data_IF_592472604675
#
_entry.id   IF_592472604675
#
_cell.length_a   1.000
_cell.length_b   1.000
_cell.length_c   1.000
_cell.angle_alpha   90.00
_cell.angle_beta   90.00
_cell.angle_gamma   90.00
#
_symmetry.space_group_name_H-M   'P 1'
#
loop_
_entity.id
_entity.type
_entity.pdbx_description
1 polymer ?
#
# COMPACT_ATOMS: atom_id res chain seq x y z
N UNK A 1 6.71 17.78 15.08
CA UNK A 1 7.68 17.02 15.04
C UNK A 1 8.35 18.25 13.76
N UNK A 2 9.59 18.28 13.35
CA UNK A 2 10.87 19.11 12.92
C UNK A 2 11.31 17.95 12.53
N UNK A 3 11.30 17.59 10.61
CA UNK A 3 12.68 17.01 10.17
C UNK A 3 13.31 17.74 9.06
N UNK A 4 14.64 17.42 9.55
CA UNK A 4 15.35 17.53 8.45
C UNK A 4 16.23 16.40 7.39
N UNK A 5 16.20 16.25 6.22
CA UNK A 5 16.35 15.29 5.53
C UNK A 5 17.52 15.92 4.50
N UNK A 6 18.57 15.29 4.58
CA UNK A 6 19.58 15.85 3.64
C UNK A 6 19.72 14.81 2.89
N UNK A 7 19.87 14.60 1.18
CA UNK A 7 19.97 13.60 0.59
C UNK A 7 20.96 13.86 -1.04
N UNK A 8 21.95 13.02 -0.62
CA UNK A 8 22.76 13.28 -2.08
C UNK A 8 22.52 11.72 -2.56
N UNK A 9 21.83 12.23 -4.06
CA UNK A 9 22.07 10.60 -4.74
C UNK A 9 23.15 11.10 -6.42
N UNK A 10 24.19 9.98 -6.55
CA UNK A 10 24.55 9.36 -7.93
C UNK A 10 23.93 8.53 -8.61
N UNK A 11 23.18 8.48 -9.33
CA UNK A 11 22.24 7.75 -10.13
C UNK A 11 23.44 7.74 -11.90
N UNK A 12 23.29 6.17 -12.24
CA UNK A 12 23.54 6.25 -13.33
C UNK A 12 23.11 5.09 -14.03
N UNK A 13 22.49 5.04 -15.12
CA UNK A 13 22.26 3.64 -15.45
C UNK A 13 23.01 3.36 -16.82
N UNK A 14 23.68 2.54 -17.22
CA UNK A 14 24.65 1.95 -18.19
C UNK A 14 23.61 1.58 -18.88
N UNK A 15 22.99 1.14 -20.45
CA UNK A 15 23.09 0.12 -21.17
C UNK A 15 23.90 -1.22 -21.39
N UNK A 16 23.44 -1.94 -20.66
CA UNK A 16 24.41 -3.71 -20.93
C UNK A 16 24.01 -3.57 -22.47
N UNK A 17 24.73 -3.76 -23.58
CA UNK A 17 24.89 -3.90 -24.74
C UNK A 17 25.17 -5.62 -24.70
N UNK A 18 25.22 -6.44 -23.62
CA UNK A 18 25.06 -7.89 -24.14
C UNK A 18 23.45 -8.36 -24.39
N UNK A 19 23.41 -8.29 -25.42
CA UNK A 19 22.35 -9.49 -26.34
C UNK A 19 21.79 -8.27 -26.90
N UNK A 20 21.99 -6.97 -26.81
CA UNK A 20 20.48 -5.93 -27.63
C UNK A 20 21.57 -4.99 -28.42
N UNK A 21 22.53 -5.04 -29.57
CA UNK A 21 22.99 -4.52 -30.14
C UNK A 21 21.93 -3.81 -31.42
N UNK A 22 21.57 -2.96 -30.83
CA UNK A 22 20.68 -1.89 -31.86
C UNK A 22 21.80 -1.49 -32.70
N UNK A 23 22.24 -1.47 -34.12
CA UNK A 23 22.98 -0.86 -34.71
C UNK A 23 22.96 0.63 -34.81
N UNK A 24 23.65 1.52 -34.46
CA UNK A 24 23.71 2.61 -35.00
C UNK A 24 23.13 3.47 -35.66
N UNK A 25 23.48 2.71 -37.40
CA UNK A 25 23.22 2.92 -38.31
C UNK A 25 21.62 2.73 -38.52
N UNK A 26 20.85 3.36 -39.24
CA UNK A 26 19.41 3.25 -40.28
C UNK A 26 19.93 1.91 -40.97
N UNK A 27 19.39 0.69 -40.69
CA UNK A 27 19.58 -0.27 -41.83
C UNK A 27 18.47 0.17 -42.50
N UNK A 28 19.12 0.29 -44.52
CA UNK A 28 17.95 0.48 -45.16
C UNK A 28 17.49 -0.95 -45.32
N UNK A 29 15.87 -1.37 -45.18
CA UNK A 29 15.37 -2.03 -45.17
C UNK A 29 16.04 -3.55 -45.94
N UNK A 30 15.79 -4.88 -45.63
CA UNK A 30 16.98 -5.19 -46.16
C UNK A 30 18.44 -5.72 -46.74
N UNK A 31 19.23 -4.96 -46.18
CA UNK A 31 20.51 -5.15 -45.56
C UNK A 31 20.80 -5.75 -44.49
N UNK A 32 21.73 -6.67 -44.25
CA UNK A 32 22.57 -7.93 -43.63
C UNK A 32 23.81 -7.22 -43.15
N UNK A 33 23.86 -6.69 -42.41
CA UNK A 33 24.83 -5.95 -41.68
C UNK A 33 25.36 -7.14 -40.75
N UNK A 34 27.02 -7.96 -40.99
CA UNK A 34 27.54 -8.70 -40.30
C UNK A 34 28.22 -8.34 -39.19
N UNK A 35 28.40 -9.37 -38.58
CA UNK A 35 28.44 -9.13 -36.95
C UNK A 35 30.22 -8.35 -36.51
N UNK A 36 30.80 -9.06 -37.25
CA UNK A 36 32.14 -8.31 -37.27
C UNK A 36 32.49 -7.19 -38.53
N UNK A 37 31.23 -6.45 -38.49
CA UNK A 37 31.58 -5.64 -39.47
C UNK A 37 32.33 -3.87 -38.53
N UNK A 38 33.67 -4.05 -38.70
CA UNK A 38 33.88 -2.40 -38.49
C UNK A 38 33.22 -1.46 -37.97
N UNK A 39 32.35 -1.15 -38.65
CA UNK A 39 31.30 -0.11 -39.08
C UNK A 39 29.90 -0.12 -37.84
N UNK A 40 30.07 -1.48 -37.17
CA UNK A 40 29.10 -1.27 -35.81
C UNK A 40 29.87 -0.81 -34.95
N UNK A 41 30.00 0.46 -34.39
CA UNK A 41 30.14 1.13 -33.48
C UNK A 41 29.18 0.51 -32.28
N UNK A 42 29.42 0.29 -30.90
CA UNK A 42 29.13 -0.52 -29.91
C UNK A 42 29.18 0.95 -29.49
N UNK A 43 28.42 1.74 -29.21
CA UNK A 43 28.12 2.97 -28.35
C UNK A 43 27.57 2.43 -27.00
N UNK A 44 28.64 2.31 -26.53
CA UNK A 44 28.18 1.87 -24.78
C UNK A 44 27.80 2.83 -24.24
N UNK A 45 26.45 3.93 -24.72
CA UNK A 45 25.93 5.08 -24.15
C UNK A 45 25.47 5.25 -22.83
N UNK A 46 26.08 5.70 -22.31
CA UNK A 46 24.96 6.26 -20.55
C UNK A 46 24.39 6.95 -21.03
N UNK A 47 22.70 6.12 -20.62
CA UNK A 47 21.34 6.27 -21.14
C UNK A 47 20.77 7.55 -20.40
N UNK A 48 21.12 7.40 -18.94
CA UNK A 48 21.12 8.39 -17.58
C UNK A 48 22.00 8.04 -16.98
N UNK A 49 22.37 9.34 -16.54
CA UNK A 49 23.15 9.80 -15.61
C UNK A 49 22.12 11.31 -14.98
N UNK A 50 22.17 11.14 -13.29
CA UNK A 50 21.80 12.18 -13.04
C UNK A 50 22.60 11.94 -11.81
N UNK A 51 22.95 13.59 -11.19
CA UNK A 51 23.44 13.92 -9.76
C UNK A 51 22.32 14.99 -9.14
N UNK A 52 21.88 14.38 -8.55
CA UNK A 52 20.66 15.64 -7.52
C UNK A 52 21.20 15.33 -5.70
N UNK A 53 21.52 16.85 -5.43
CA UNK A 53 21.23 16.71 -4.02
C UNK A 53 20.06 17.66 -3.44
N UNK A 54 19.70 17.08 -2.62
CA UNK A 54 18.41 17.94 -1.75
C UNK A 54 18.73 18.17 -0.61
N UNK A 55 18.31 19.27 -0.31
CA UNK A 55 18.05 19.91 1.54
C UNK A 55 16.79 20.08 1.66
N UNK A 56 15.58 19.27 2.37
CA UNK A 56 14.36 19.38 3.03
C UNK A 56 14.10 19.19 4.75
N UNK A 57 14.30 20.60 4.93
CA UNK A 57 13.77 20.86 5.84
C UNK A 57 12.04 21.16 6.26
N UNK A 58 11.16 20.46 7.04
CA UNK A 58 10.13 20.33 6.75
C UNK A 58 9.54 20.71 8.33
N UNK A 59 8.41 21.08 8.86
CA UNK A 59 7.78 20.83 10.11
C UNK A 59 6.39 20.42 9.33
N UNK A 60 6.43 18.69 10.58
CA UNK A 60 4.90 18.28 10.32
C UNK A 60 4.14 18.90 11.88
N UNK A 61 3.36 19.16 11.54
CA UNK A 61 2.01 19.49 13.15
C UNK A 61 0.79 18.64 12.50
N UNK A 62 0.26 17.92 14.10
CA UNK A 62 -1.31 17.08 14.14
C UNK A 62 -1.53 17.44 15.48
N UNK A 63 -2.69 17.42 14.99
CA UNK A 63 -3.82 17.71 16.13
C UNK A 63 -4.62 16.26 16.03
N UNK A 64 -5.93 15.90 17.18
CA UNK A 64 -6.66 15.37 16.62
C UNK A 64 -7.54 15.59 17.93
N UNK A 65 -9.22 15.50 17.62
CA UNK A 65 -10.03 15.46 18.71
C UNK A 65 -11.11 14.32 18.69
N UNK A 66 -11.43 13.59 19.88
CA UNK A 66 -12.59 12.49 19.80
C UNK A 66 -13.57 12.30 20.76
N UNK A 67 -14.27 11.42 20.52
CA UNK A 67 -15.03 11.31 21.34
C UNK A 67 -15.85 9.99 21.22
N UNK A 68 -16.16 9.26 22.45
CA UNK A 68 -17.23 7.75 22.51
C UNK A 68 -18.13 8.13 23.10
N UNK A 69 -19.57 8.04 22.64
CA UNK A 69 -20.92 7.39 23.16
C UNK A 69 -20.83 6.30 23.08
N UNK A 70 -21.10 5.72 24.50
CA UNK A 70 -22.01 4.58 25.02
C UNK A 70 -23.74 4.76 25.23
N UNK A 71 -24.50 3.79 24.44
CA UNK A 71 -26.18 3.45 25.05
C UNK A 71 -26.16 2.44 24.52
N UNK A 72 -27.44 2.06 25.10
CA UNK A 72 -28.41 0.75 24.93
C UNK A 72 -29.51 0.96 24.27
N UNK A 73 -30.06 0.28 23.88
CA UNK A 73 -31.53 0.03 23.25
C UNK A 73 -31.90 -1.32 23.44
N UNK A 74 -32.98 -2.25 24.33
CA UNK A 74 -33.29 -2.83 24.07
C UNK A 74 -32.48 -3.75 25.47
N UNK A 75 -31.65 -4.66 24.43
CA UNK A 75 -30.84 -6.16 24.75
C UNK A 75 -29.67 -5.59 24.14
N UNK A 76 -28.91 -4.79 23.30
CA UNK A 76 -28.05 -4.10 22.92
C UNK A 76 -27.65 -2.63 23.30
N UNK A 77 -25.86 -3.08 23.17
CA UNK A 77 -25.62 -2.01 23.82
C UNK A 77 -24.23 -1.56 22.74
N UNK A 78 -24.70 -0.43 22.23
CA UNK A 78 -23.80 0.26 21.41
C UNK A 78 -22.59 1.50 21.79
N UNK A 79 -21.68 1.08 21.01
CA UNK A 79 -20.48 2.10 21.55
C UNK A 79 -20.01 3.00 20.28
N UNK A 80 -20.34 4.00 19.94
CA UNK A 80 -20.10 5.21 18.69
C UNK A 80 -19.38 5.84 19.19
N UNK A 81 -17.67 6.23 18.61
CA UNK A 81 -16.85 6.83 18.27
C UNK A 81 -16.60 7.30 16.86
N UNK A 82 -16.37 9.08 17.59
CA UNK A 82 -16.30 10.13 16.48
C UNK A 82 -15.01 11.04 16.67
N UNK A 83 -14.16 11.30 15.44
CA UNK A 83 -13.41 12.05 15.56
C UNK A 83 -12.83 12.82 14.47
N UNK A 84 -11.70 13.28 14.27
CA UNK A 84 -11.37 14.04 13.49
C UNK A 84 -9.70 14.40 13.99
N UNK A 85 -9.08 14.16 12.75
CA UNK A 85 -7.74 14.34 13.45
C UNK A 85 -7.53 15.60 11.98
N UNK A 86 -6.37 16.52 12.08
CA UNK A 86 -5.84 17.62 11.74
C UNK A 86 -4.79 17.18 11.07
N UNK A 87 -3.78 17.92 10.58
CA UNK A 87 -2.09 17.26 9.92
C UNK A 87 -1.54 18.96 9.09
N UNK A 88 -0.76 19.22 9.35
CA UNK A 88 -0.31 20.37 8.86
C UNK A 88 1.11 20.47 8.37
N UNK A 89 1.31 20.52 6.95
CA UNK A 89 3.18 19.67 6.65
C UNK A 89 2.94 21.27 5.83
N UNK A 90 4.25 21.24 6.35
CA UNK A 90 5.13 22.82 5.63
C UNK A 90 5.82 22.93 4.29
N UNK A 91 5.93 21.59 4.24
CA UNK A 91 6.29 21.41 2.80
C UNK A 91 5.58 21.98 1.81
N UNK A 92 4.94 21.72 0.88
CA UNK A 92 3.95 21.86 0.64
C UNK A 92 2.90 22.55 0.87
N UNK A 93 2.56 23.48 2.37
CA UNK A 93 1.47 24.27 2.88
C UNK A 93 0.64 23.26 2.99
N UNK A 94 0.61 22.32 3.23
CA UNK A 94 -0.59 21.13 2.73
C UNK A 94 -1.43 20.87 4.23
N UNK A 95 -2.91 21.54 4.56
CA UNK A 95 -3.44 21.61 5.55
C UNK A 95 -4.72 20.17 4.90
N UNK A 96 -4.89 19.00 5.85
CA UNK A 96 -5.66 18.00 5.91
C UNK A 96 -6.53 17.69 6.70
N UNK A 97 -7.19 17.63 6.85
CA UNK A 97 -8.73 16.79 8.28
C UNK A 97 -9.32 15.35 7.82
N UNK A 98 -8.74 14.78 8.61
CA UNK A 98 -9.17 13.20 8.54
C UNK A 98 -10.15 12.66 9.17
N UNK A 99 -11.77 13.03 9.70
CA UNK A 99 -12.92 12.09 9.77
C UNK A 99 -12.73 10.98 10.15
N UNK A 100 -13.72 10.43 11.03
CA UNK A 100 -13.54 9.08 11.46
C UNK A 100 -14.23 8.55 12.46
N UNK A 101 -15.44 7.59 11.84
CA UNK A 101 -16.38 6.89 12.57
C UNK A 101 -16.77 5.56 13.10
N UNK A 102 -16.63 5.00 14.00
CA UNK A 102 -16.85 3.65 14.23
C UNK A 102 -17.61 3.31 15.08
N UNK A 103 -18.62 2.31 14.62
CA UNK A 103 -20.05 2.14 15.57
C UNK A 103 -19.67 0.32 15.78
N UNK A 104 -19.50 0.23 16.99
CA UNK A 104 -19.52 -1.07 17.69
C UNK A 104 -21.03 -1.84 18.18
N UNK A 105 -21.34 -2.64 17.65
CA UNK A 105 -22.44 -3.23 18.13
C UNK A 105 -22.71 -4.47 19.18
N UNK A 106 -22.69 -4.35 20.05
CA UNK A 106 -22.90 -5.82 21.03
C UNK A 106 -24.02 -6.15 21.92
N UNK A 107 -24.71 -7.38 20.93
CA UNK A 107 -26.13 -7.70 21.44
C UNK A 107 -26.16 -9.03 22.12
N UNK A 108 -27.23 -8.88 23.36
CA UNK A 108 -27.15 -9.95 24.38
C UNK A 108 -27.80 -10.94 23.82
N UNK A 109 -26.91 -11.85 23.02
CA UNK A 109 -27.37 -12.99 22.26
C UNK A 109 -26.95 -14.43 23.36
N UNK A 110 -27.96 -15.29 23.01
CA UNK A 110 -26.99 -16.42 23.46
C UNK A 110 -25.32 -16.78 23.23
N UNK A 111 -25.26 -16.36 22.44
CA UNK A 111 -23.77 -16.19 21.56
C UNK A 111 -23.31 -15.24 21.61
N UNK A 112 -21.89 -15.14 21.90
CA UNK A 112 -21.02 -14.11 22.06
C UNK A 112 -20.76 -13.41 20.90
N UNK A 113 -21.62 -12.71 20.12
CA UNK A 113 -21.40 -11.67 18.43
C UNK A 113 -20.94 -10.65 19.15
N UNK A 114 -19.91 -9.74 18.46
CA UNK A 114 -19.93 -8.21 18.46
C UNK A 114 -19.92 -7.84 16.67
N UNK A 115 -20.35 -6.99 16.28
CA UNK A 115 -20.19 -6.32 14.94
C UNK A 115 -19.82 -5.24 15.06
N UNK A 116 -19.02 -4.80 14.36
CA UNK A 116 -18.29 -3.31 13.81
C UNK A 116 -18.32 -2.65 12.66
N UNK A 117 -18.41 -1.36 12.40
CA UNK A 117 -19.12 -0.91 11.05
C UNK A 117 -17.94 0.37 11.49
N UNK A 118 -16.96 0.87 10.43
CA UNK A 118 -16.17 2.06 10.63
C UNK A 118 -15.99 2.70 9.27
N UNK A 119 -15.92 3.79 9.18
CA UNK A 119 -15.58 4.53 8.01
C UNK A 119 -14.78 5.96 8.31
N UNK A 120 -13.83 6.16 7.11
CA UNK A 120 -13.56 7.40 7.59
C UNK A 120 -12.49 7.67 6.18
N UNK A 121 -11.65 9.29 6.47
CA UNK A 121 -10.77 9.50 5.34
C UNK A 121 -9.71 9.31 5.91
N UNK A 122 -8.48 9.00 5.31
CA UNK A 122 -7.18 8.87 6.08
C UNK A 122 -6.31 9.19 5.10
N UNK A 123 -5.48 10.49 5.49
CA UNK A 123 -4.21 11.08 4.91
C UNK A 123 -3.12 10.51 5.44
N UNK A 124 -2.38 10.06 3.98
CA UNK A 124 -1.16 10.29 4.49
C UNK A 124 0.16 10.77 3.46
N UNK A 125 0.76 12.07 4.28
CA UNK A 125 2.14 12.52 3.36
C UNK A 125 3.04 11.55 2.49
N UNK A 126 3.12 11.65 1.45
CA UNK A 126 4.69 11.15 0.62
C UNK A 126 5.69 10.90 1.55
N UNK A 127 6.22 9.71 1.44
CA UNK A 127 7.51 9.80 1.79
C UNK A 127 8.82 10.39 1.12
N UNK A 128 9.58 10.36 1.99
CA UNK A 128 10.90 11.18 0.85
C UNK A 128 11.28 10.35 -0.61
N UNK A 129 11.26 9.20 -0.71
CA UNK A 129 11.31 8.57 -2.20
C UNK A 129 10.26 8.62 -3.07
N UNK A 130 8.65 9.05 -2.62
CA UNK A 130 7.88 8.99 -3.40
C UNK A 130 7.81 10.66 -3.95
N UNK A 131 7.87 11.69 -3.46
CA UNK A 131 8.05 12.99 -3.49
C UNK A 131 9.44 13.03 -4.84
N UNK A 132 10.27 12.47 -4.84
CA UNK A 132 11.48 12.12 -5.56
C UNK A 132 11.32 12.04 -7.10
N UNK A 133 11.02 12.60 -8.21
CA UNK A 133 11.40 12.43 -9.45
C UNK A 133 12.75 11.09 -10.15
N UNK A 134 12.14 10.45 -11.08
CA UNK A 134 13.31 9.92 -12.02
C UNK A 134 14.25 10.54 -12.14
N UNK A 135 14.22 11.49 -12.51
CA UNK A 135 15.61 12.42 -12.93
C UNK A 135 16.23 13.13 -11.62
N UNK A 136 16.23 13.09 -10.69
CA UNK A 136 16.43 13.06 -9.40
C UNK A 136 15.65 14.62 -8.41
N UNK A 137 14.95 15.40 -9.27
CA UNK A 137 14.46 16.76 -9.04
C UNK A 137 13.36 16.08 -7.57
N UNK A 138 13.13 17.43 -6.62
CA UNK A 138 11.66 16.79 -5.90
C UNK A 138 10.74 17.39 -6.28
N UNK A 139 9.48 16.94 -6.09
CA UNK A 139 8.07 17.80 -6.33
C UNK A 139 7.88 18.24 -5.44
N UNK A 140 7.59 19.86 -5.31
CA UNK A 140 7.54 20.43 -4.43
C UNK A 140 6.00 20.42 -3.72
N UNK A 141 5.16 20.16 -5.33
CA UNK A 141 3.79 20.16 -5.50
C UNK A 141 3.07 19.00 -4.85
N UNK A 142 3.40 17.84 -4.83
CA UNK A 142 3.10 16.81 -4.31
C UNK A 142 1.97 16.65 -3.24
N UNK A 143 0.74 16.48 -3.39
CA UNK A 143 0.14 16.53 -2.29
C UNK A 143 0.22 14.89 -1.70
N UNK A 144 -0.56 14.93 -0.36
CA UNK A 144 -0.85 13.80 0.20
C UNK A 144 -1.55 12.64 -0.09
N UNK A 145 -1.69 11.86 -0.29
CA UNK A 145 -2.10 10.30 -0.69
C UNK A 145 -3.33 10.40 0.37
N UNK A 146 -4.83 10.11 -0.28
CA UNK A 146 -5.76 9.52 0.75
C UNK A 146 -6.70 8.48 0.34
N UNK A 147 -7.55 7.76 1.26
CA UNK A 147 -8.36 6.80 0.94
C UNK A 147 -9.41 7.53 2.24
N UNK A 148 -10.90 6.59 1.30
CA UNK A 148 -11.80 6.60 1.82
C UNK A 148 -12.10 5.18 1.83
N UNK A 149 -12.38 4.99 3.30
CA UNK A 149 -12.71 3.54 3.90
C UNK A 149 -13.97 3.10 4.80
N UNK A 150 -14.37 2.16 4.05
CA UNK A 150 -15.02 1.52 4.66
C UNK A 150 -14.92 0.29 5.38
N UNK A 151 -15.58 -0.41 6.57
CA UNK A 151 -15.10 -1.63 7.14
C UNK A 151 -15.99 -1.98 7.83
N UNK A 152 -16.64 -3.32 7.56
CA UNK A 152 -17.73 -4.27 8.41
C UNK A 152 -16.59 -5.34 8.68
N UNK A 153 -17.36 -5.22 10.35
CA UNK A 153 -16.41 -6.64 11.04
C UNK A 153 -17.60 -7.23 12.32
N UNK A 154 -17.47 -8.61 12.04
CA UNK A 154 -17.81 -9.49 12.99
C UNK A 154 -16.81 -10.36 13.80
N UNK A 155 -17.49 -10.67 15.15
CA UNK A 155 -16.07 -11.05 16.18
C UNK A 155 -17.05 -12.54 16.78
N UNK A 156 -16.93 -13.68 17.05
CA UNK A 156 -17.74 -14.49 17.62
C UNK A 156 -17.26 -15.48 18.79
N UNK A 157 -16.90 -15.21 19.91
CA UNK A 157 -16.41 -15.70 20.75
C UNK A 157 -17.21 -16.99 21.12
N UNK A 158 -16.19 -18.13 21.22
CA UNK A 158 -16.82 -19.40 22.10
C UNK A 158 -16.17 -20.52 22.51
N UNK A 159 -16.53 -21.52 22.85
CA UNK A 159 -15.43 -22.62 23.55
C UNK A 159 -15.65 -23.78 22.58
N UNK A 160 -14.04 -24.42 22.07
CA UNK A 160 -13.75 -25.54 21.23
C UNK A 160 -13.16 -26.29 22.06
N UNK A 161 -13.01 -27.83 22.45
CA UNK A 161 -12.54 -28.32 23.48
C UNK A 161 -12.64 -27.54 24.67
N UNK A 162 -13.10 -26.78 25.55
CA UNK A 162 -13.55 -26.23 26.34
C UNK A 162 -12.49 -25.22 26.81
N UNK A 163 -12.10 -24.97 25.51
CA UNK A 163 -11.13 -23.84 25.85
C UNK A 163 -11.83 -22.31 25.02
N UNK A 164 -11.01 -21.06 25.26
CA UNK A 164 -11.65 -19.91 24.34
C UNK A 164 -11.33 -20.09 22.86
N UNK A 165 -11.99 -19.69 22.30
CA UNK A 165 -11.83 -19.16 20.52
C UNK A 165 -12.27 -18.19 20.25
N UNK A 166 -11.74 -17.53 18.98
CA UNK A 166 -12.60 -16.36 18.61
C UNK A 166 -12.13 -16.46 17.31
N UNK A 167 -13.24 -16.24 16.20
CA UNK A 167 -13.88 -16.17 14.88
C UNK A 167 -13.30 -14.25 14.58
N UNK A 168 -12.42 -14.08 13.47
CA UNK A 168 -13.25 -12.43 13.24
C UNK A 168 -13.04 -12.41 12.01
N UNK A 169 -14.05 -11.69 11.41
CA UNK A 169 -13.95 -11.57 9.96
C UNK A 169 -14.06 -10.24 9.42
N UNK A 170 -13.49 -9.59 8.75
CA UNK A 170 -13.31 -8.32 8.36
C UNK A 170 -13.89 -8.04 6.69
N UNK A 171 -14.98 -7.49 6.07
CA UNK A 171 -14.91 -6.90 5.27
C UNK A 171 -14.64 -5.90 4.66
N UNK A 172 -13.49 -5.07 3.77
CA UNK A 172 -13.49 -4.08 3.54
C UNK A 172 -13.33 -3.15 1.74
N UNK A 173 -13.63 -2.40 1.80
CA UNK A 173 -13.77 -1.53 1.10
C UNK A 173 -12.84 0.08 0.88
N UNK A 174 -11.89 0.64 0.12
CA UNK A 174 -11.14 1.32 0.14
C UNK A 174 -10.48 1.68 -0.81
N UNK A 175 -11.36 3.41 -1.80
CA UNK A 175 -11.01 3.66 -2.55
C UNK A 175 -10.30 5.09 -2.29
N UNK A 176 -8.92 5.11 -3.21
CA UNK A 176 -7.39 5.66 -2.75
C UNK A 176 -7.12 6.44 -3.59
N UNK A 177 -7.09 7.76 -3.54
CA UNK A 177 -6.94 8.99 -4.41
C UNK A 177 -5.53 9.74 -3.89
N UNK A 178 -5.17 10.12 -5.51
CA UNK A 178 -3.47 11.13 -5.46
C UNK A 178 -2.41 10.08 -5.08
N UNK A 179 -2.56 9.02 -5.51
CA UNK A 179 -1.41 7.87 -5.53
C UNK A 179 -0.51 8.63 -6.43
N UNK A 180 0.64 8.15 -5.58
CA UNK A 180 1.85 8.43 -6.54
C UNK A 180 2.15 6.91 -6.99
N UNK A 181 2.17 6.85 -8.68
CA UNK A 181 2.50 5.48 -9.10
C UNK A 181 3.62 4.95 -8.96
N UNK A 182 4.41 3.59 -8.72
CA UNK A 182 5.48 2.96 -9.01
C UNK A 182 5.88 2.05 -9.63
N UNK A 183 6.63 1.60 -9.99
CA UNK A 183 7.20 0.12 -10.84
C UNK A 183 8.38 -0.42 -10.03
N UNK A 184 8.44 -1.54 -10.55
CA UNK A 184 8.93 -2.43 -10.18
C UNK A 184 10.37 -3.33 -11.21
N UNK A 185 11.07 -2.54 -10.82
CA UNK A 185 12.18 -3.46 -11.79
C UNK A 185 13.11 -4.24 -11.48
N UNK A 186 13.56 -5.22 -11.37
CA UNK A 186 14.75 -6.12 -10.58
C UNK A 186 14.76 -5.66 -9.25
N UNK A 187 13.67 -5.81 -8.47
CA UNK A 187 13.57 -5.66 -6.89
C UNK A 187 13.56 -4.22 -6.63
N UNK A 188 13.77 -3.26 -7.53
CA UNK A 188 13.88 -1.69 -7.35
C UNK A 188 12.66 -1.33 -7.32
N UNK A 189 11.60 -0.38 -6.40
CA UNK A 189 11.21 0.31 -6.62
C UNK A 189 11.46 1.72 -7.14
N UNK A 190 10.76 2.30 -7.80
CA UNK A 190 10.80 3.64 -8.76
C UNK A 190 9.60 4.31 -8.99
N UNK A 191 9.44 5.04 -8.23
CA UNK A 191 8.24 5.89 -7.81
C UNK A 191 8.37 7.50 -9.20
N UNK A 192 7.19 7.89 -9.57
CA UNK A 192 6.97 8.77 -10.17
C UNK A 192 7.35 10.32 -9.88
N UNK A 193 7.20 10.20 -8.44
CA UNK A 193 7.17 11.48 -7.80
C UNK A 193 5.80 12.67 -8.06
N UNK A 194 5.08 12.03 -8.78
CA UNK A 194 3.60 12.86 -8.73
C UNK A 194 2.28 12.15 -8.37
N UNK A 195 1.46 12.35 -8.51
CA UNK A 195 0.07 12.68 -7.46
C UNK A 195 -1.09 11.94 -9.15
N UNK A 196 -0.37 10.71 -9.57
CA UNK A 196 -0.58 10.26 -11.38
C UNK A 196 -1.50 9.16 -11.18
N UNK A 197 -2.08 8.69 -9.87
CA UNK A 197 -3.14 7.83 -10.05
C UNK A 197 -4.18 7.55 -9.14
N UNK A 198 -5.28 6.87 -9.38
CA UNK A 198 -5.91 6.59 -7.90
C UNK A 198 -6.50 5.37 -8.39
N UNK A 199 -7.02 4.79 -6.90
CA UNK A 199 -7.14 3.16 -6.91
C UNK A 199 -8.04 2.55 -6.45
N UNK A 200 -8.12 1.74 -5.86
CA UNK A 200 -9.21 0.93 -4.53
C UNK A 200 -8.65 -0.45 -4.11
N UNK A 201 -8.87 -0.84 -3.26
CA UNK A 201 -8.66 -2.13 -2.45
C UNK A 201 -9.75 -2.97 -1.85
N UNK A 202 -9.79 -3.76 -2.13
CA UNK A 202 -10.86 -4.23 -1.28
C UNK A 202 -10.98 -5.86 -1.11
N UNK A 203 -11.10 -6.45 -0.18
CA UNK A 203 -10.92 -7.60 0.37
C UNK A 203 -11.83 -8.48 1.63
N UNK A 204 -11.55 -9.04 2.03
CA UNK A 204 -12.11 -10.18 3.17
C UNK A 204 -10.81 -10.81 4.21
N UNK A 205 -10.66 -10.82 4.98
CA UNK A 205 -10.25 -11.15 6.08
C UNK A 205 -10.92 -12.09 6.95
N UNK A 206 -10.41 -13.23 7.47
CA UNK A 206 -10.25 -13.84 8.53
C UNK A 206 -9.57 -14.60 9.62
N UNK A 207 -9.72 -14.43 10.66
CA UNK A 207 -8.75 -15.07 12.01
C UNK A 207 -9.75 -15.82 12.35
N UNK A 208 -9.11 -17.02 12.65
CA UNK A 208 -9.15 -17.67 14.05
C UNK A 208 -8.11 -17.84 14.89
N UNK A 209 -8.84 -17.27 16.00
CA UNK A 209 -7.73 -17.43 17.65
C UNK A 209 -8.05 -18.44 18.54
N UNK A 210 -7.34 -18.89 19.40
CA UNK A 210 -7.47 -19.70 20.34
C UNK A 210 -6.42 -20.68 21.20
N UNK A 211 -6.95 -21.57 21.64
CA UNK A 211 -6.01 -22.06 22.74
C UNK A 211 -6.30 -23.75 22.02
N UNK A 212 -5.61 -23.62 20.86
CA UNK A 212 -5.14 -25.26 20.17
C UNK A 212 -4.76 -25.81 21.23
N UNK A 213 -3.46 -25.65 22.05
CA UNK A 213 -2.95 -26.07 22.89
C UNK A 213 -3.55 -25.27 24.49
N UNK A 214 -3.37 -26.22 25.42
CA UNK A 214 -3.98 -25.54 26.60
C UNK A 214 -2.93 -24.44 27.47
N UNK A 215 -3.58 -23.19 27.63
CA UNK A 215 -2.45 -22.43 28.14
C UNK A 215 -1.89 -21.19 26.97
N UNK A 216 -1.72 -21.95 25.77
CA UNK A 216 -1.37 -21.70 24.55
C UNK A 216 -2.02 -20.70 23.36
N UNK A 217 -1.89 -19.60 23.01
CA UNK A 217 -2.65 -19.03 22.04
C UNK A 217 -1.84 -18.97 20.60
N UNK A 218 -2.63 -19.61 19.52
CA UNK A 218 -2.38 -19.98 18.41
C UNK A 218 -3.15 -19.35 17.44
N UNK A 219 -3.00 -19.08 16.73
CA UNK A 219 -4.12 -18.18 15.08
C UNK A 219 -3.71 -18.94 13.80
N UNK A 220 -4.49 -19.28 12.92
CA UNK A 220 -4.78 -18.88 11.46
C UNK A 220 -5.91 -18.39 10.92
N UNK A 221 -5.01 -17.57 9.69
CA UNK A 221 -5.65 -16.32 9.26
C UNK A 221 -5.61 -16.61 7.60
N UNK A 222 -7.08 -16.21 6.75
CA UNK A 222 -6.90 -15.87 5.63
C UNK A 222 -7.55 -15.02 4.76
N UNK A 223 -6.81 -14.08 4.36
CA UNK A 223 -6.90 -13.37 3.58
C UNK A 223 -7.19 -12.81 2.23
N UNK A 224 -8.33 -12.81 1.61
CA UNK A 224 -8.50 -12.15 0.22
C UNK A 224 -8.58 -10.80 -0.15
N UNK A 225 -7.75 -10.64 -1.25
CA UNK A 225 -7.69 -9.57 -1.71
C UNK A 225 -7.46 -9.02 -2.80
N UNK A 226 -7.92 -7.77 -3.40
CA UNK A 226 -7.94 -6.98 -4.85
C UNK A 226 -7.74 -5.73 -4.83
N UNK A 227 -6.62 -5.61 -5.15
CA UNK A 227 -6.25 -3.83 -5.51
C UNK A 227 -6.14 -3.59 -7.16
N UNK A 228 -6.07 -2.64 -7.53
CA UNK A 228 -5.93 -1.87 -8.95
C UNK A 228 -5.62 -0.38 -8.88
N UNK A 229 -5.31 -0.06 -9.60
CA UNK A 229 -5.04 1.53 -9.73
C UNK A 229 -5.44 1.75 -11.47
N UNK A 230 -5.41 3.06 -11.60
CA UNK A 230 -5.70 4.07 -12.75
C UNK A 230 -4.83 5.12 -12.90
N UNK A 231 -4.14 5.05 -14.04
CA UNK A 231 -3.24 5.65 -14.35
C UNK A 231 -3.51 6.96 -14.90
N UNK A 232 -3.08 7.80 -14.63
CA UNK A 232 -4.21 9.41 -15.31
C UNK A 232 -3.70 9.50 -16.87
N UNK A 233 -2.38 9.23 -17.08
CA UNK A 233 -1.38 9.21 -18.54
C UNK A 233 -1.03 7.72 -19.02
N UNK A 234 -1.53 6.85 -18.98
CA UNK A 234 -1.16 5.46 -19.56
C UNK A 234 -2.25 4.59 -21.16
N UNK A 235 -2.22 6.17 -21.36
CA UNK A 235 -3.13 6.06 -22.79
C UNK A 235 -2.12 5.70 -23.71
N UNK A 236 -2.31 4.98 -25.25
CA UNK A 236 -1.64 4.64 -25.86
C UNK A 236 -2.41 4.50 -27.13
N UNK A 237 -1.73 4.85 -28.35
CA UNK A 237 -2.90 4.47 -29.48
C UNK A 237 -2.41 2.97 -29.65
N UNK A 238 -3.52 2.74 -30.65
CA UNK A 238 -3.41 1.48 -31.82
C UNK A 238 -2.32 1.56 -32.70
N UNK A 239 -1.88 0.65 -33.81
CA UNK A 239 -1.48 0.44 -35.19
C UNK A 239 -2.47 0.83 -35.92
N UNK A 240 -3.78 1.03 -35.34
CA UNK A 240 -5.04 1.33 -35.99
C UNK A 240 -5.39 2.70 -35.92
N UNK A 241 -4.50 3.38 -34.89
CA UNK A 241 -4.86 4.64 -34.39
C UNK A 241 -5.96 5.16 -33.77
N UNK A 242 -6.56 3.99 -33.38
CA UNK A 242 -7.10 4.03 -31.84
C UNK A 242 -6.57 4.45 -30.81
N UNK A 243 -7.00 5.20 -29.86
CA UNK A 243 -7.18 5.17 -28.51
C UNK A 243 -7.67 4.59 -27.31
N UNK A 244 -6.26 3.80 -26.93
CA UNK A 244 -6.77 2.94 -25.50
C UNK A 244 -6.48 3.64 -24.48
N UNK A 245 -7.39 3.33 -23.64
CA UNK A 245 -6.98 4.19 -22.23
C UNK A 245 -6.97 2.33 -21.47
N UNK A 246 -6.28 1.89 -20.86
CA UNK A 246 -6.46 0.87 -20.08
C UNK A 246 -7.03 0.44 -18.71
N UNK A 247 -7.71 1.71 -18.00
CA UNK A 247 -8.33 1.98 -16.51
C UNK A 247 -7.33 1.33 -15.47
N UNK A 248 -8.32 0.65 -15.01
CA UNK A 248 -7.72 0.21 -13.93
C UNK A 248 -6.90 -1.42 -14.36
N UNK A 249 -5.74 -0.85 -13.71
CA UNK A 249 -4.52 -2.28 -13.46
C UNK A 249 -4.60 -2.82 -12.01
N UNK A 250 -3.77 -3.91 -12.36
CA UNK A 250 -3.17 -4.62 -11.30
C UNK A 250 -2.11 -3.94 -10.67
N UNK A 251 -2.47 -3.46 -9.60
CA UNK A 251 -1.13 -2.91 -8.87
C UNK A 251 0.39 -3.63 -8.31
N UNK A 252 1.33 -3.40 -8.31
CA UNK A 252 2.17 -4.60 -8.36
C UNK A 252 2.29 -5.26 -7.05
N UNK A 253 1.43 -4.59 -5.81
CA UNK A 253 1.52 -4.85 -4.69
C UNK A 253 -0.18 -6.19 -4.31
N UNK A 254 -0.47 -6.10 -5.42
CA UNK A 254 -1.96 -6.72 -5.32
C UNK A 254 -1.61 -8.44 -4.93
N UNK A 255 -1.73 -8.82 -3.39
CA UNK A 255 -1.73 -10.14 -3.83
C UNK A 255 -3.48 -11.00 -3.27
N UNK A 256 -3.40 -11.37 -4.04
CA UNK A 256 -4.83 -11.90 -3.94
C UNK A 256 -5.03 -13.44 -2.71
N UNK A 257 -3.94 -13.88 -2.12
CA UNK A 257 -4.26 -14.62 -0.75
C UNK A 257 -3.36 -14.29 -0.72
N UNK A 258 -3.36 -14.46 0.81
CA UNK A 258 -2.53 -14.94 2.11
C UNK A 258 -2.80 -15.28 2.56
N UNK A 259 -2.23 -16.07 3.50
CA UNK A 259 -2.69 -17.85 4.58
C UNK A 259 -1.25 -17.33 5.54
N UNK A 260 -1.57 -17.35 6.83
CA UNK A 260 -0.72 -16.64 7.62
C UNK A 260 -1.22 -18.17 8.92
N UNK A 261 -0.33 -19.04 9.30
CA UNK A 261 -0.34 -19.46 10.97
C UNK A 261 0.53 -19.55 11.70
N UNK A 262 0.14 -19.05 13.01
CA UNK A 262 1.48 -19.17 14.10
C UNK A 262 0.43 -20.15 15.10
N UNK A 263 1.98 -21.27 15.41
CA UNK A 263 1.16 -22.20 16.56
C UNK A 263 2.50 -21.99 17.61
N UNK A 264 1.53 -22.30 18.88
CA UNK A 264 3.12 -22.34 19.56
C UNK A 264 2.24 -23.91 20.93
N UNK A 265 3.45 -24.75 20.95
CA UNK A 265 3.43 -25.53 21.68
C UNK A 265 4.82 -25.62 22.82
N UNK A 266 4.20 -26.60 23.64
CA UNK A 266 5.19 -26.73 24.96
C UNK A 266 6.85 -27.54 24.51
N UNK A 267 7.69 -27.32 25.10
CA UNK A 267 8.87 -28.23 24.83
C UNK A 267 8.32 -29.64 25.14
N UNK A 268 8.22 -30.98 24.86
CA UNK A 268 8.24 -31.91 25.24
C UNK A 268 8.80 -32.37 26.33
N UNK A 269 8.48 -32.47 27.27
CA UNK A 269 8.89 -32.89 29.21
C UNK A 269 9.12 -32.06 29.66
N UNK A 270 9.09 -30.48 29.15
CA UNK A 270 9.47 -29.47 29.75
C UNK A 270 8.50 -28.15 29.49
N UNK A 271 7.26 -28.18 30.18
CA UNK A 271 6.59 -27.12 30.11
C UNK A 271 6.72 -25.42 30.08
N UNK A 272 7.45 -25.22 30.85
CA UNK A 272 8.05 -24.20 30.80
C UNK A 272 8.67 -23.59 30.15
N UNK A 273 9.01 -23.77 28.95
CA UNK A 273 9.56 -23.32 27.47
C UNK A 273 8.56 -23.64 26.45
N UNK A 274 8.62 -22.62 25.84
CA UNK A 274 6.89 -22.65 24.64
C UNK A 274 8.20 -22.31 23.41
N UNK A 275 7.54 -22.88 22.64
CA UNK A 275 8.23 -22.73 20.91
C UNK A 275 7.03 -22.64 19.86
#
# INVERSE_FOLDING_TARGET
QSEIIEDRIKEWTMFDSTGYTLPAIPTIPGTIVPFDDPSRILDIGVNNYFTCQNAINTLRATGFVQDSWRFESGNTKFILNGGIRFHYWSFNNEFTASPRIALRILPNWKRDWSFGIKTGVFYQSPFYREMRRPDGTLNSNIKSQYSYQILGSSEYNFKMWKRPFKFTTEVYYKHLENLVSYSLDNLRITYSGENDARGYATGIDMKLSGEFIDGLESWVSLSIMKTAEDLYNDFYYTPEGELVRPGYIRRPSDQRFAFNIFFQDHVPGFRPIRV
#
